data_IF_167377983017
#
_entry.id   IF_167377983017
#
_cell.length_a   1.000
_cell.length_b   1.000
_cell.length_c   1.000
_cell.angle_alpha   90.00
_cell.angle_beta   90.00
_cell.angle_gamma   90.00
#
_symmetry.space_group_name_H-M   'P 1'
#
loop_
_entity.id
_entity.type
_entity.pdbx_description
1 polymer ?
#
# COMPACT_ATOMS: atom_id res chain seq x y z
N UNK A 1 -8.23 4.57 -29.22
CA UNK A 1 -7.43 5.22 -29.60
C UNK A 1 -6.29 4.33 -29.53
N UNK A 2 -4.82 4.12 -30.36
CA UNK A 2 -3.94 2.80 -29.71
C UNK A 2 -2.56 3.46 -29.44
N UNK A 3 -2.03 2.91 -28.61
CA UNK A 3 -0.31 3.38 -29.15
C UNK A 3 0.63 1.91 -28.94
N UNK A 4 2.14 1.80 -28.87
CA UNK A 4 2.86 0.92 -28.79
C UNK A 4 2.90 0.89 -27.48
N UNK A 5 3.43 0.13 -26.67
CA UNK A 5 3.70 -0.64 -25.00
C UNK A 5 4.65 0.36 -25.08
N UNK A 6 5.95 0.13 -25.73
CA UNK A 6 6.82 0.49 -24.97
C UNK A 6 7.25 2.46 -25.46
N UNK A 7 6.34 3.01 -26.19
CA UNK A 7 6.23 4.18 -26.51
C UNK A 7 5.14 5.27 -25.02
N UNK A 8 4.19 4.04 -24.49
CA UNK A 8 3.15 4.22 -23.79
C UNK A 8 3.84 4.39 -22.40
N UNK A 9 4.11 3.10 -21.69
CA UNK A 9 5.02 2.65 -20.85
C UNK A 9 6.32 3.87 -20.76
N UNK A 10 7.05 4.04 -21.72
CA UNK A 10 7.95 5.31 -20.74
C UNK A 10 6.90 6.90 -21.25
N UNK A 11 5.80 7.17 -22.15
CA UNK A 11 5.37 8.14 -21.77
C UNK A 11 4.96 8.47 -20.42
N UNK A 12 3.90 7.24 -19.87
CA UNK A 12 3.45 7.40 -18.11
C UNK A 12 4.45 7.19 -17.71
N UNK A 13 5.88 7.10 -18.37
CA UNK A 13 7.13 7.16 -16.96
C UNK A 13 7.06 6.28 -16.13
N UNK A 14 6.94 5.19 -16.51
CA UNK A 14 7.02 3.71 -15.76
C UNK A 14 8.50 2.94 -16.42
N UNK A 15 8.84 3.56 -17.15
CA UNK A 15 10.72 3.51 -17.57
C UNK A 15 11.06 4.68 -17.76
N UNK A 16 12.10 4.98 -17.69
CA UNK A 16 13.38 6.20 -17.32
C UNK A 16 13.37 6.67 -19.13
N UNK A 17 13.39 5.70 -20.13
CA UNK A 17 13.73 6.45 -21.59
C UNK A 17 12.82 5.24 -22.32
N UNK A 18 12.85 5.60 -23.58
CA UNK A 18 12.48 4.89 -24.52
C UNK A 18 13.19 2.99 -24.81
N UNK A 19 14.37 3.25 -25.15
CA UNK A 19 15.14 2.21 -25.39
C UNK A 19 14.93 1.17 -24.00
N UNK A 20 15.00 1.79 -22.72
CA UNK A 20 14.30 0.67 -21.68
C UNK A 20 13.07 0.38 -21.48
N UNK A 21 12.11 1.22 -22.30
CA UNK A 21 10.94 0.55 -22.62
C UNK A 21 10.98 -0.79 -23.17
N UNK A 22 11.45 -0.57 -24.26
CA UNK A 22 12.17 -1.88 -25.77
C UNK A 22 12.69 -2.79 -24.95
N UNK A 23 13.70 -2.48 -24.08
CA UNK A 23 14.40 -3.77 -23.39
C UNK A 23 13.54 -4.71 -22.61
N UNK A 24 13.00 -3.76 -21.68
CA UNK A 24 11.94 -4.34 -20.89
C UNK A 24 11.18 -5.25 -21.76
N UNK A 25 10.19 -4.67 -22.59
CA UNK A 25 9.30 -5.47 -23.76
C UNK A 25 10.30 -6.70 -23.86
N UNK A 26 11.18 -7.26 -24.51
CA UNK A 26 12.46 -7.77 -25.04
C UNK A 26 12.75 -8.82 -23.86
N UNK A 27 12.98 -8.35 -22.93
CA UNK A 27 13.38 -9.11 -21.73
C UNK A 27 12.06 -9.68 -21.36
N UNK A 28 11.07 -9.74 -21.73
CA UNK A 28 9.56 -10.57 -21.14
C UNK A 28 9.59 -9.81 -19.72
N UNK A 29 9.81 -8.42 -19.27
CA UNK A 29 9.30 -7.60 -18.13
C UNK A 29 8.34 -6.90 -18.43
N UNK A 30 7.25 -7.23 -19.88
CA UNK A 30 6.47 -6.01 -19.63
C UNK A 30 4.99 -7.03 -20.17
N UNK A 31 3.70 -7.13 -19.54
CA UNK A 31 3.15 -8.28 -19.83
C UNK A 31 1.74 -6.86 -19.97
N UNK A 32 0.78 -7.17 -21.24
CA UNK A 32 -0.29 -6.34 -21.43
C UNK A 32 -1.60 -7.84 -21.48
N UNK A 33 -2.68 -7.61 -20.50
CA UNK A 33 -3.67 -8.83 -20.09
C UNK A 33 -2.66 -9.93 -20.06
N UNK A 34 -1.97 -10.14 -19.38
CA UNK A 34 -1.54 -11.03 -18.63
C UNK A 34 -0.15 -11.77 -19.82
N UNK A 35 -0.40 -11.50 -20.93
CA UNK A 35 0.70 -11.61 -21.63
C UNK A 35 1.67 -11.19 -22.23
N UNK A 36 2.76 -11.76 -22.43
CA UNK A 36 4.34 -11.18 -22.83
C UNK A 36 4.16 -10.55 -24.00
N UNK A 37 4.63 -8.67 -23.90
CA UNK A 37 4.20 -7.85 -24.39
C UNK A 37 5.49 -7.44 -25.76
N UNK A 38 5.42 -7.80 -27.00
CA UNK A 38 6.28 -7.06 -27.82
C UNK A 38 6.32 -5.61 -27.84
N UNK A 39 7.40 -5.10 -27.80
CA UNK A 39 8.15 -3.36 -27.85
C UNK A 39 6.26 -2.72 -28.52
N UNK A 40 6.29 -3.29 -29.37
CA UNK A 40 5.63 -3.01 -30.98
C UNK A 40 3.98 -2.96 -31.14
N UNK A 41 3.75 -3.86 -29.61
CA UNK A 41 2.46 -4.50 -29.61
C UNK A 41 1.54 -3.00 -28.79
N UNK A 42 0.18 -3.12 -29.25
CA UNK A 42 -0.52 -1.97 -29.19
C UNK A 42 -1.07 -2.16 -28.14
N UNK A 43 -1.38 -0.85 -27.29
CA UNK A 43 -2.45 -1.04 -25.81
C UNK A 43 -3.09 -0.02 -26.09
N UNK A 44 -4.60 -0.22 -25.73
CA UNK A 44 -5.82 0.87 -25.58
C UNK A 44 -6.06 0.64 -23.97
N UNK A 45 -7.40 2.10 -24.08
CA UNK A 45 -7.69 1.89 -22.92
C UNK A 45 -8.79 0.97 -22.36
N UNK A 46 -8.51 0.85 -21.04
CA UNK A 46 -8.87 -0.42 -20.48
C UNK A 46 -7.99 -1.63 -20.42
N UNK A 47 -6.73 -1.61 -21.18
CA UNK A 47 -5.67 -3.00 -21.09
C UNK A 47 -5.04 -2.68 -19.60
N UNK A 48 -4.76 -3.87 -19.02
CA UNK A 48 -3.86 -4.03 -18.18
C UNK A 48 -2.38 -4.54 -18.30
N UNK A 49 -1.66 -2.79 -18.32
CA UNK A 49 -0.15 -3.33 -18.45
C UNK A 49 0.68 -3.77 -17.31
N UNK A 50 1.63 -4.37 -17.03
CA UNK A 50 2.36 -5.05 -15.84
C UNK A 50 3.57 -5.03 -16.72
N UNK A 51 4.33 -3.90 -15.67
CA UNK A 51 6.14 -3.73 -16.20
C UNK A 51 6.98 -3.85 -14.66
N UNK A 52 7.66 -5.28 -14.62
CA UNK A 52 8.59 -5.64 -13.78
C UNK A 52 10.11 -4.91 -13.68
N UNK A 53 10.58 -3.97 -13.13
CA UNK A 53 11.75 -3.28 -12.99
C UNK A 53 12.12 -3.05 -11.62
N UNK A 54 13.60 -3.44 -11.28
CA UNK A 54 14.26 -3.01 -10.44
C UNK A 54 13.63 -3.76 -9.09
N UNK A 55 13.04 -5.35 -9.23
CA UNK A 55 13.10 -5.56 -8.26
C UNK A 55 11.42 -5.30 -8.05
N UNK A 56 10.83 -4.20 -8.60
CA UNK A 56 9.27 -3.92 -8.11
C UNK A 56 8.16 -4.54 -9.00
N UNK A 57 7.23 -4.57 -9.08
CA UNK A 57 6.34 -4.74 -10.47
C UNK A 57 5.47 -3.79 -9.77
N UNK A 58 4.95 -2.99 -10.98
CA UNK A 58 3.51 -2.15 -11.24
C UNK A 58 2.71 -2.74 -11.95
N UNK A 59 1.84 -2.61 -11.39
CA UNK A 59 0.19 -2.60 -12.81
C UNK A 59 -0.41 -1.68 -12.85
N UNK A 60 -0.76 -1.79 -14.18
CA UNK A 60 -1.74 -0.08 -14.51
C UNK A 60 -2.67 -0.67 -15.34
N UNK A 61 -3.90 0.10 -15.31
CA UNK A 61 -5.01 0.23 -15.90
C UNK A 61 -4.79 0.93 -16.74
N UNK A 62 -4.68 1.24 -18.42
CA UNK A 62 -5.07 2.20 -19.25
C UNK A 62 -6.04 2.87 -19.27
N UNK A 63 -6.07 4.33 -18.73
CA UNK A 63 -7.26 4.88 -18.56
C UNK A 63 -7.49 6.36 -19.82
N UNK A 64 -6.16 6.66 -20.12
CA UNK A 64 -5.49 7.31 -21.44
C UNK A 64 -4.65 6.83 -22.04
N UNK A 65 -4.46 6.71 -23.46
CA UNK A 65 -3.53 6.62 -24.53
C UNK A 65 -2.83 7.85 -25.05
N UNK A 66 -1.18 7.85 -24.13
CA UNK A 66 -0.43 8.65 -24.40
C UNK A 66 1.15 8.53 -25.04
N UNK A 67 1.44 8.75 -26.33
CA UNK A 67 2.46 8.65 -26.64
C UNK A 67 4.03 10.09 -26.30
N UNK A 68 3.48 10.87 -25.91
CA UNK A 68 4.66 11.97 -25.26
C UNK A 68 4.81 11.67 -24.21
N UNK A 69 6.08 11.81 -24.10
CA UNK A 69 6.21 11.59 -22.18
C UNK A 69 5.81 13.47 -21.81
N UNK A 70 5.19 12.82 -20.60
CA UNK A 70 4.60 14.32 -19.55
C UNK A 70 5.33 14.32 -18.45
N UNK A 71 5.09 14.99 -17.66
CA UNK A 71 5.45 14.97 -16.31
C UNK A 71 4.82 14.27 -15.44
N UNK A 72 4.51 13.50 -14.29
CA UNK A 72 4.88 12.72 -13.31
C UNK A 72 3.02 13.43 -12.84
N UNK A 73 2.55 14.35 -12.77
CA UNK A 73 1.11 14.50 -12.35
C UNK A 73 0.07 13.97 -14.06
N UNK A 74 0.32 14.74 -14.61
CA UNK A 74 0.02 14.74 -15.77
C UNK A 74 -0.14 13.08 -16.30
N UNK A 75 1.19 12.11 -16.27
CA UNK A 75 1.27 10.80 -16.23
C UNK A 75 0.27 9.57 -15.19
N UNK A 76 0.12 10.13 -13.82
CA UNK A 76 -0.67 9.59 -13.11
C UNK A 76 -2.22 10.12 -13.62
N UNK A 77 -2.51 10.90 -14.27
CA UNK A 77 -3.92 11.03 -14.87
C UNK A 77 -4.30 9.65 -15.93
N UNK A 78 -3.09 9.41 -16.52
CA UNK A 78 -3.60 7.97 -17.70
C UNK A 78 -3.59 6.99 -17.43
N UNK A 79 -3.59 6.47 -15.66
CA UNK A 79 -3.57 5.16 -15.55
C UNK A 79 -4.16 5.07 -14.36
N UNK A 80 -4.72 4.04 -13.71
CA UNK A 80 -5.28 3.58 -12.54
C UNK A 80 -3.66 2.42 -12.33
N UNK A 81 -3.37 2.99 -11.04
CA UNK A 81 -2.43 2.13 -10.28
C UNK A 81 -3.03 0.92 -9.65
N UNK A 82 -2.64 -0.27 -10.38
CA UNK A 82 -2.98 -1.60 -8.96
C UNK A 82 -1.43 -2.38 -8.99
N UNK A 83 -0.32 -1.87 -8.71
CA UNK A 83 0.55 -2.21 -8.21
C UNK A 83 0.31 -2.80 -6.38
N UNK A 84 0.79 -3.88 -6.08
CA UNK A 84 1.08 -4.12 -5.05
C UNK A 84 1.57 -3.01 -4.36
N UNK A 85 1.36 -3.08 -2.66
CA UNK A 85 1.98 -2.02 -2.21
C UNK A 85 3.66 -2.44 -2.00
N UNK A 86 4.33 -1.40 -1.50
CA UNK A 86 5.56 -1.76 -1.46
C UNK A 86 5.85 -2.50 -0.10
N UNK A 87 6.80 -3.64 0.05
CA UNK A 87 7.11 -4.37 1.31
C UNK A 87 7.22 -3.22 1.99
N UNK A 88 7.13 -3.94 3.52
CA UNK A 88 7.24 -2.69 4.52
C UNK A 88 9.12 -2.79 5.09
N UNK A 89 9.17 -1.19 5.38
CA UNK A 89 10.74 -1.05 5.60
C UNK A 89 11.65 -2.13 6.35
N UNK A 90 10.92 -2.41 7.48
CA UNK A 90 11.32 -4.03 8.11
C UNK A 90 11.20 -5.13 7.42
N UNK A 91 10.88 -5.45 6.75
CA UNK A 91 10.83 -6.68 5.42
C UNK A 91 12.46 -6.51 4.56
N UNK A 92 12.31 -5.12 3.84
CA UNK A 92 13.21 -4.66 3.29
C UNK A 92 14.81 -4.53 4.36
N UNK A 93 14.65 -3.92 5.48
CA UNK A 93 15.61 -4.30 6.40
C UNK A 93 16.30 -5.72 6.55
N UNK A 94 15.70 -6.31 7.36
CA UNK A 94 15.45 -8.08 7.37
C UNK A 94 15.85 -8.91 5.95
N UNK A 95 16.25 -8.37 5.06
CA UNK A 95 16.90 -9.09 3.98
C UNK A 95 18.32 -9.18 4.27
N UNK A 96 18.97 -10.16 4.07
CA UNK A 96 20.24 -9.96 4.40
C UNK A 96 20.96 -9.34 2.98
N UNK A 97 21.94 -8.44 3.30
CA UNK A 97 22.87 -7.69 2.59
C UNK A 97 23.92 -8.09 2.61
N UNK A 98 24.91 -8.76 1.62
CA UNK A 98 25.92 -8.63 1.37
C UNK A 98 27.01 -7.40 1.16
N UNK A 99 28.11 -7.73 1.78
CA UNK A 99 28.88 -6.45 1.48
C UNK A 99 29.40 -6.20 -0.21
N UNK A 100 28.98 -4.77 -0.80
CA UNK A 100 29.53 -4.33 -1.78
C UNK A 100 30.78 -4.78 -2.06
N UNK A 101 31.36 -6.00 -3.42
CA UNK A 101 32.50 -6.10 -3.13
C UNK A 101 33.19 -7.63 -2.92
N UNK A 102 32.13 -8.10 -1.83
CA UNK A 102 32.20 -9.36 -1.48
C UNK A 102 32.55 -10.58 -2.64
N UNK A 103 31.99 -10.21 -3.85
CA UNK A 103 32.56 -11.63 -4.57
C UNK A 103 31.61 -12.53 -4.87
N UNK A 104 31.79 -13.49 -5.41
CA UNK A 104 31.48 -14.99 -5.34
C UNK A 104 31.88 -15.23 -3.95
N UNK A 105 30.82 -16.09 -3.23
CA UNK A 105 31.46 -17.04 -2.31
C UNK A 105 32.71 -17.89 -1.98
N UNK A 106 33.43 -17.83 -1.59
CA UNK A 106 35.05 -18.11 -0.97
C UNK A 106 34.14 -19.97 -0.72
N UNK A 107 35.19 -20.39 -0.90
CA UNK A 107 34.86 -22.07 -0.40
C UNK A 107 34.83 -22.52 0.86
N UNK A 108 35.39 -21.97 1.84
CA UNK A 108 34.83 -21.80 3.03
C UNK A 108 32.87 -21.45 3.47
N UNK A 109 32.98 -20.15 3.23
CA UNK A 109 31.61 -19.71 3.25
C UNK A 109 30.79 -20.74 2.32
N UNK A 110 31.20 -21.20 1.16
CA UNK A 110 29.98 -21.88 0.67
C UNK A 110 29.93 -23.08 1.41
N UNK A 111 31.27 -24.02 2.46
CA UNK A 111 30.59 -24.99 2.99
C UNK A 111 29.96 -24.57 4.19
N UNK A 112 30.05 -23.54 4.48
CA UNK A 112 29.36 -23.04 6.23
C UNK A 112 27.96 -23.18 5.50
N UNK A 113 27.46 -21.97 4.23
CA UNK A 113 26.43 -22.16 3.42
C UNK A 113 25.44 -23.33 3.34
N UNK A 114 26.89 -24.33 2.59
CA UNK A 114 26.23 -25.90 2.77
C UNK A 114 25.63 -26.36 4.06
N UNK A 115 26.62 -26.36 4.69
CA UNK A 115 26.54 -26.50 6.67
C UNK A 115 24.75 -25.66 7.01
N UNK A 116 24.82 -24.74 6.69
CA UNK A 116 23.80 -24.10 7.17
C UNK A 116 22.54 -24.74 6.12
N UNK A 117 22.43 -24.92 5.01
CA UNK A 117 21.35 -25.88 4.39
C UNK A 117 20.75 -27.19 4.41
N UNK A 118 21.63 -27.38 5.33
CA UNK A 118 22.19 -29.06 5.73
C UNK A 118 21.51 -29.18 7.26
N UNK A 119 21.82 -28.10 7.65
CA UNK A 119 20.93 -27.87 9.26
C UNK A 119 19.50 -27.58 9.40
N UNK A 120 18.74 -28.48 9.08
CA UNK A 120 17.54 -28.40 10.20
C UNK A 120 16.39 -27.31 9.99
N UNK A 121 16.01 -26.80 8.82
CA UNK A 121 15.30 -26.04 8.13
C UNK A 121 14.43 -26.22 7.10
N UNK A 122 14.87 -27.45 6.22
CA UNK A 122 14.07 -28.19 5.17
C UNK A 122 13.61 -28.78 5.11
N UNK A 123 12.89 -29.56 6.44
CA UNK A 123 11.70 -30.17 6.50
C UNK A 123 10.30 -30.21 6.67
N UNK A 124 10.01 -28.81 6.84
CA UNK A 124 8.95 -28.01 7.41
C UNK A 124 8.39 -27.42 5.85
N UNK A 125 8.83 -26.96 4.82
CA UNK A 125 8.78 -25.97 3.74
C UNK A 125 7.79 -26.90 2.84
N UNK A 126 8.57 -28.61 2.56
CA UNK A 126 8.07 -28.90 1.56
C UNK A 126 6.61 -30.14 1.77
N UNK A 127 6.16 -29.77 3.13
CA UNK A 127 4.78 -30.61 3.21
C UNK A 127 3.93 -29.92 2.60
N UNK A 128 4.25 -28.53 3.01
CA UNK A 128 2.39 -27.54 2.71
C UNK A 128 2.46 -27.45 1.22
N UNK A 129 3.25 -27.87 0.06
CA UNK A 129 2.73 -27.86 -1.09
C UNK A 129 2.61 -28.99 -1.62
N UNK A 130 2.53 -29.95 -1.18
CA UNK A 130 2.18 -31.46 -1.33
C UNK A 130 0.42 -31.81 -1.22
N UNK A 131 -0.01 -30.55 0.01
CA UNK A 131 -1.71 -30.86 -0.07
C UNK A 131 -2.77 -29.69 -0.62
N UNK A 132 -2.34 -29.38 -1.81
CA UNK A 132 -3.32 -28.86 -2.91
C UNK A 132 -3.19 -29.54 -3.94
N UNK A 133 -3.17 -30.87 -4.38
CA UNK A 133 -3.06 -31.19 -5.40
C UNK A 133 -3.80 -32.50 -5.68
N UNK A 134 -5.21 -31.88 -5.59
CA UNK A 134 -6.47 -33.22 -5.86
C UNK A 134 -7.77 -32.28 -6.00
N UNK A 135 -7.93 -31.46 -6.84
CA UNK A 135 -9.55 -31.34 -6.90
C UNK A 135 -9.80 -31.25 -8.41
N UNK A 136 -9.24 -31.57 -9.35
CA UNK A 136 -10.50 -31.54 -10.91
C UNK A 136 -11.42 -31.81 -10.81
N UNK A 137 -12.66 -30.67 -10.72
CA UNK A 137 -13.92 -31.40 -11.20
C UNK A 137 -14.83 -30.48 -12.19
N UNK A 138 -14.39 -30.84 -13.71
CA UNK A 138 -15.58 -30.17 -14.46
C UNK A 138 -16.80 -29.47 -14.18
N UNK A 139 -17.39 -28.35 -14.61
CA UNK A 139 -18.71 -27.95 -14.19
C UNK A 139 -18.58 -26.56 -14.98
N UNK A 140 -19.52 -27.07 -16.36
CA UNK A 140 -20.31 -25.86 -17.35
C UNK A 140 -21.35 -25.17 -16.40
N UNK A 141 -21.97 -23.87 -17.13
CA UNK A 141 -23.23 -23.14 -17.07
C UNK A 141 -23.54 -21.90 -16.14
N UNK A 142 -23.36 -20.30 -17.39
CA UNK A 142 -24.38 -19.85 -17.29
C UNK A 142 -24.95 -18.63 -16.55
N UNK A 143 -25.08 -17.76 -16.97
CA UNK A 143 -25.74 -16.42 -16.50
C UNK A 143 -25.23 -15.43 -15.37
N UNK A 144 -24.85 -14.02 -15.66
CA UNK A 144 -25.90 -12.90 -15.18
C UNK A 144 -24.96 -12.01 -14.10
N UNK A 145 -24.08 -11.62 -14.83
CA UNK A 145 -23.53 -10.13 -13.92
C UNK A 145 -23.90 -8.61 -14.40
N UNK A 146 -24.64 -8.32 -13.26
CA UNK A 146 -25.23 -6.93 -13.11
C UNK A 146 -23.86 -6.07 -13.62
N UNK A 147 -24.36 -4.55 -14.04
CA UNK A 147 -23.30 -3.99 -14.01
C UNK A 147 -23.23 -2.70 -12.65
N UNK A 148 -21.86 -3.38 -12.40
CA UNK A 148 -21.67 -2.37 -11.24
C UNK A 148 -21.23 -0.95 -11.55
N UNK A 149 -22.05 -0.09 -11.43
CA UNK A 149 -21.55 1.42 -11.81
C UNK A 149 -20.84 1.99 -10.86
N UNK A 150 -19.32 1.82 -10.65
CA UNK A 150 -18.38 2.20 -9.89
C UNK A 150 -17.45 2.97 -11.10
N UNK A 151 -18.02 3.92 -11.89
CA UNK A 151 -16.67 4.75 -12.99
C UNK A 151 -16.52 5.35 -11.36
N UNK A 152 -14.74 4.95 -11.51
CA UNK A 152 -13.91 5.87 -10.75
C UNK A 152 -13.88 7.51 -11.40
N UNK A 153 -14.83 8.23 -10.40
CA UNK A 153 -14.39 9.89 -10.41
C UNK A 153 -12.82 10.39 -10.73
N UNK A 154 -12.55 11.30 -11.52
CA UNK A 154 -11.59 11.65 -11.92
C UNK A 154 -11.13 12.37 -10.13
N UNK A 155 -9.78 12.09 -10.20
CA UNK A 155 -9.52 12.70 -8.94
C UNK A 155 -9.35 14.03 -8.92
N UNK A 156 -10.20 14.73 -7.80
CA UNK A 156 -9.95 16.05 -8.03
C UNK A 156 -8.70 16.96 -7.67
N UNK A 157 -9.11 18.36 -7.78
CA UNK A 157 -7.89 18.89 -7.53
C UNK A 157 -6.97 18.62 -6.44
N UNK A 158 -5.53 18.53 -6.15
CA UNK A 158 -4.96 18.32 -4.82
C UNK A 158 -5.03 19.67 -4.27
N UNK A 159 -4.98 19.88 -3.08
CA UNK A 159 -5.27 20.88 -2.18
C UNK A 159 -6.74 21.69 -1.94
N UNK A 160 -7.63 21.03 -2.37
CA UNK A 160 -9.06 21.02 -2.38
C UNK A 160 -9.74 21.11 -0.89
N UNK A 161 -9.26 19.59 -0.23
CA UNK A 161 -9.39 19.39 1.10
C UNK A 161 -9.23 21.11 2.54
N UNK A 162 -9.93 20.58 3.52
CA UNK A 162 -9.78 21.59 4.46
C UNK A 162 -8.50 21.56 4.83
N UNK A 163 -8.08 22.74 5.60
CA UNK A 163 -6.78 23.08 6.87
C UNK A 163 -7.37 22.14 7.89
N UNK A 164 -6.45 21.29 8.63
CA UNK A 164 -6.86 20.57 9.65
C UNK A 164 -5.91 20.91 10.84
N UNK A 165 -5.03 21.98 10.63
CA UNK A 165 -4.16 22.70 11.49
C UNK A 165 -2.58 21.55 12.13
N UNK A 166 -1.76 21.53 12.69
CA UNK A 166 -0.66 21.14 13.40
C UNK A 166 -1.34 19.92 14.20
N UNK A 167 -1.07 18.53 13.45
CA UNK A 167 -0.91 17.13 14.29
C UNK A 167 -2.38 16.96 14.32
N UNK A 168 -3.85 17.57 12.91
CA UNK A 168 -5.15 16.96 12.81
C UNK A 168 -6.10 18.26 13.90
N UNK A 169 -5.57 19.09 14.47
CA UNK A 169 -6.03 19.92 15.54
C UNK A 169 -6.42 19.48 16.55
N UNK A 170 -5.12 18.27 17.00
CA UNK A 170 -5.62 17.46 18.54
C UNK A 170 -4.55 17.90 19.44
N UNK A 171 -4.55 17.48 20.91
CA UNK A 171 -3.27 17.49 21.24
C UNK A 171 -2.82 16.12 22.11
N UNK A 172 -1.32 16.59 22.46
CA UNK A 172 -1.24 14.99 23.22
C UNK A 172 -1.90 14.58 24.02
N UNK A 173 -2.58 15.44 24.92
CA UNK A 173 -3.16 14.87 26.48
C UNK A 173 -4.55 14.66 25.08
N UNK A 174 -5.44 15.07 24.74
CA UNK A 174 -6.30 14.29 23.71
C UNK A 174 -6.07 13.07 23.34
N UNK A 175 -4.77 12.56 22.92
CA UNK A 175 -4.46 11.41 22.14
C UNK A 175 -4.46 10.46 23.41
N UNK A 176 -3.71 10.97 24.44
CA UNK A 176 -3.10 9.87 25.56
C UNK A 176 -4.83 9.70 26.26
N UNK A 177 -5.60 10.47 26.74
CA UNK A 177 -7.49 10.67 26.91
C UNK A 177 -8.12 9.93 26.36
N UNK A 178 -7.64 9.75 25.42
CA UNK A 178 -8.76 8.45 23.86
C UNK A 178 -8.13 7.27 23.82
N UNK A 179 -6.75 7.23 23.93
CA UNK A 179 -5.96 6.17 23.32
C UNK A 179 -6.11 5.11 24.50
N UNK A 180 -5.81 5.54 25.88
CA UNK A 180 -5.79 5.06 26.77
C UNK A 180 -4.85 3.97 26.94
N UNK A 181 -3.15 4.06 25.94
CA UNK A 181 -2.04 3.01 26.07
C UNK A 181 -1.35 3.77 26.62
N UNK A 182 -1.59 3.95 27.69
CA UNK A 182 -0.46 4.76 28.79
C UNK A 182 0.42 6.21 28.39
N UNK A 183 1.04 6.60 28.76
CA UNK A 183 1.77 7.96 28.45
C UNK A 183 2.17 7.64 26.84
N UNK A 184 1.57 8.59 26.28
CA UNK A 184 2.11 8.37 24.64
C UNK A 184 3.32 9.96 24.87
N UNK A 185 4.28 10.16 23.78
CA UNK A 185 4.91 11.41 24.20
C UNK A 185 5.40 11.76 22.36
N UNK A 186 4.89 13.08 21.89
CA UNK A 186 4.60 12.83 20.42
C UNK A 186 6.00 12.75 19.95
N UNK A 187 6.69 12.51 19.45
CA UNK A 187 8.10 11.71 18.66
C UNK A 187 8.33 12.26 17.15
N UNK A 188 7.23 12.43 16.51
CA UNK A 188 6.86 13.19 14.92
C UNK A 188 6.14 14.50 15.31
N UNK A 189 6.41 15.52 15.04
CA UNK A 189 5.25 16.59 14.54
C UNK A 189 6.11 17.79 13.67
N UNK A 190 5.15 17.58 12.39
CA UNK A 190 5.52 18.44 10.95
C UNK A 190 4.05 18.12 10.72
N UNK A 191 4.26 19.14 9.49
CA UNK A 191 3.06 20.02 8.29
C UNK A 191 2.24 18.72 7.74
N UNK A 192 2.58 17.49 8.12
CA UNK A 192 1.98 16.52 7.54
C UNK A 192 1.62 15.25 8.11
N UNK A 193 2.14 15.17 9.50
CA UNK A 193 2.52 13.74 10.02
C UNK A 193 2.59 14.42 11.67
N UNK A 194 1.52 14.08 12.21
CA UNK A 194 2.26 13.38 13.58
C UNK A 194 2.33 12.62 14.45
N UNK A 195 2.71 11.68 14.77
CA UNK A 195 2.76 10.49 15.87
C UNK A 195 3.86 10.38 17.14
N UNK A 196 2.80 9.95 18.06
CA UNK A 196 2.84 9.39 19.62
C UNK A 196 3.73 8.01 19.93
N UNK A 197 4.43 8.11 20.04
CA UNK A 197 4.69 6.80 21.27
C UNK A 197 5.09 6.67 22.08
N UNK A 198 5.14 5.52 22.84
CA UNK A 198 5.46 5.01 24.21
C UNK A 198 7.45 4.87 24.40
N UNK A 199 7.76 4.40 23.05
CA UNK A 199 8.77 4.32 22.91
C UNK A 199 9.76 4.57 21.55
N UNK A 200 10.80 4.65 22.07
CA UNK A 200 11.31 5.17 21.38
C UNK A 200 11.68 3.69 19.70
N UNK A 201 11.75 3.13 19.82
CA UNK A 201 11.52 1.87 19.05
C UNK A 201 10.95 1.72 18.35
N UNK A 202 9.32 2.26 18.68
CA UNK A 202 8.12 2.17 18.02
C UNK A 202 7.46 0.93 18.40
N UNK A 203 8.26 -0.09 19.51
CA UNK A 203 7.63 -1.43 19.83
C UNK A 203 6.44 -1.62 20.68
N UNK A 204 6.07 -0.25 21.54
CA UNK A 204 5.27 -0.65 21.98
C UNK A 204 3.76 0.55 21.38
N UNK A 205 2.92 0.92 22.31
CA UNK A 205 1.61 1.81 21.56
C UNK A 205 2.25 3.10 20.95
N UNK A 206 1.50 2.99 19.65
CA UNK A 206 1.36 4.11 18.59
C UNK A 206 -0.03 4.73 18.61
N UNK A 207 0.08 5.89 18.15
CA UNK A 207 -0.88 6.79 17.47
C UNK A 207 -0.43 7.66 16.55
N UNK A 208 -0.88 8.11 15.71
CA UNK A 208 -0.19 8.67 14.08
C UNK A 208 -1.53 9.47 13.59
N UNK A 209 -1.25 10.58 13.15
CA UNK A 209 -2.04 11.09 12.17
C UNK A 209 -0.90 11.62 10.93
N UNK A 210 -1.77 11.53 9.79
CA UNK A 210 -1.13 11.15 8.37
C UNK A 210 -2.05 12.45 7.44
N UNK A 211 -1.68 13.49 6.50
CA UNK A 211 -2.33 14.43 5.93
C UNK A 211 -1.44 14.01 4.54
N UNK A 212 -2.52 13.69 3.65
CA UNK A 212 -2.25 13.27 2.38
C UNK A 212 -2.84 14.24 1.37
N UNK A 213 -2.36 15.06 0.50
CA UNK A 213 -2.69 16.07 -0.73
C UNK A 213 -2.12 15.31 -2.41
N UNK A 214 -3.65 15.52 -2.81
CA UNK A 214 -3.47 14.81 -4.29
C UNK A 214 -3.03 13.27 -4.08
N UNK A 215 -3.68 12.88 -3.08
CA UNK A 215 -3.84 11.29 -2.84
C UNK A 215 -5.06 10.97 -2.92
N UNK A 216 -5.60 10.10 -3.99
CA UNK A 216 -7.47 9.56 -3.45
C UNK A 216 -7.24 8.20 -2.60
N UNK A 217 -8.31 8.72 -1.80
CA UNK A 217 -8.39 7.04 -0.53
C UNK A 217 -8.24 6.26 -1.04
N UNK A 218 -8.76 5.65 -1.99
CA UNK A 218 -8.78 4.59 -2.60
C UNK A 218 -7.94 3.53 -2.99
N UNK A 219 -6.33 4.22 -2.68
CA UNK A 219 -5.23 3.72 -2.99
C UNK A 219 -5.10 3.27 -1.71
N UNK A 220 -5.16 3.78 -0.58
CA UNK A 220 -4.84 3.54 0.44
C UNK A 220 -5.96 2.28 1.12
N UNK A 221 -7.10 2.53 1.04
CA UNK A 221 -8.07 1.56 0.90
C UNK A 221 -7.73 -0.08 0.86
N UNK A 222 -7.66 0.00 -0.55
CA UNK A 222 -6.95 -0.93 -1.15
C UNK A 222 -5.60 -1.62 -0.74
N UNK A 223 -4.90 -0.70 -0.10
CA UNK A 223 -3.63 -1.46 0.76
C UNK A 223 -4.30 -2.17 2.43
N UNK A 224 -5.22 -1.49 2.88
CA UNK A 224 -5.62 -1.47 3.86
C UNK A 224 -6.73 -2.78 4.24
N UNK A 225 -6.90 -3.47 2.71
CA UNK A 225 -7.66 -4.66 2.17
C UNK A 225 -7.22 -5.53 2.10
N UNK A 226 -5.64 -5.45 1.88
CA UNK A 226 -4.72 -6.32 1.99
C UNK A 226 -4.09 -6.66 2.91
N UNK A 227 -3.79 -5.81 3.88
CA UNK A 227 -3.14 -6.21 5.29
C UNK A 227 -3.96 -6.05 6.63
N UNK A 228 -4.98 -6.00 6.82
CA UNK A 228 -5.93 -5.75 7.70
C UNK A 228 -7.51 -7.20 7.70
N UNK A 229 -7.38 -7.38 8.86
CA UNK A 229 -8.47 -8.69 9.06
C UNK A 229 -10.43 -7.60 8.80
N UNK A 230 -10.46 -6.51 9.10
CA UNK A 230 -11.70 -5.70 8.59
C UNK A 230 -11.10 -4.46 7.80
N UNK A 231 -11.76 -4.24 7.05
CA UNK A 231 -12.16 -3.47 6.37
C UNK A 231 -13.62 -2.90 6.18
N UNK A 232 -14.03 -1.59 6.20
CA UNK A 232 -15.56 -1.14 6.29
C UNK A 232 -15.41 0.16 5.88
N UNK A 233 -16.54 0.55 5.18
CA UNK A 233 -17.03 1.75 5.17
C UNK A 233 -17.42 2.70 5.98
N UNK A 234 -16.90 3.54 6.13
CA UNK A 234 -17.66 5.05 7.27
C UNK A 234 -18.02 6.58 7.11
N UNK A 235 -18.48 6.78 7.72
CA UNK A 235 -19.53 8.09 7.26
C UNK A 235 -18.88 8.84 8.47
N UNK A 236 -17.90 9.86 8.56
CA UNK A 236 -17.74 10.89 10.23
C UNK A 236 -17.76 12.37 9.77
N UNK A 237 -19.37 12.70 10.10
CA UNK A 237 -19.60 14.15 9.66
C UNK A 237 -20.07 14.67 8.69
N UNK A 238 -20.57 13.28 7.83
CA UNK A 238 -21.14 13.38 6.20
C UNK A 238 -19.53 13.18 5.18
N UNK A 239 -19.04 13.13 5.96
CA UNK A 239 -17.30 12.80 5.27
C UNK A 239 -17.01 10.99 5.05
N UNK A 240 -17.01 10.83 3.81
CA UNK A 240 -16.72 9.32 3.34
C UNK A 240 -15.61 8.93 3.70
N UNK A 241 -15.16 7.60 4.02
CA UNK A 241 -13.64 6.82 4.47
C UNK A 241 -14.27 5.63 4.80
N UNK A 242 -12.74 4.93 5.42
CA UNK A 242 -12.72 3.66 6.02
C UNK A 242 -12.14 3.89 6.93
N UNK A 243 -12.97 2.24 7.75
CA UNK A 243 -12.11 2.26 9.38
C UNK A 243 -11.58 0.84 8.57
N UNK A 244 -10.30 0.54 8.90
CA UNK A 244 -9.44 -0.90 8.80
C UNK A 244 -9.06 -1.38 10.38
N UNK A 245 -9.21 -2.59 10.58
CA UNK A 245 -8.56 -3.20 11.85
C UNK A 245 -8.21 -4.19 12.14
N UNK A 246 -7.32 -4.79 12.69
CA UNK A 246 -6.61 -6.03 12.95
C UNK A 246 -6.15 -6.19 14.43
N UNK A 247 -6.19 -6.93 15.36
CA UNK A 247 -5.87 -6.80 16.70
C UNK A 247 -4.97 -6.53 17.17
N UNK A 248 -5.02 -5.47 18.08
CA UNK A 248 -4.47 -4.52 18.47
C UNK A 248 -3.69 -3.24 17.84
N UNK A 249 -4.96 -3.16 16.34
CA UNK A 249 -5.09 -1.62 15.87
C UNK A 249 -5.88 -0.97 15.00
N UNK A 250 -6.27 -0.05 14.64
CA UNK A 250 -7.38 0.57 14.25
C UNK A 250 -6.74 1.89 13.25
N UNK A 251 -7.46 1.96 11.69
CA UNK A 251 -7.13 3.05 11.35
C UNK A 251 -8.28 3.37 10.13
N UNK A 252 -8.13 4.80 10.43
CA UNK A 252 -9.52 5.45 9.65
C UNK A 252 -8.62 7.01 8.71
N UNK A 253 -9.49 6.39 7.70
CA UNK A 253 -8.69 7.60 6.58
C UNK A 253 -10.22 8.15 6.48
N UNK A 254 -10.59 9.37 6.17
CA UNK A 254 -11.81 10.56 5.82
C UNK A 254 -10.90 11.21 4.42
N UNK A 255 -12.03 11.29 3.49
CA UNK A 255 -11.43 11.37 2.65
C UNK A 255 -11.65 13.19 1.89
N UNK A 256 -11.76 14.13 1.63
CA UNK A 256 -12.00 15.35 1.11
C UNK A 256 -11.31 15.49 -0.32
N UNK A 257 -12.55 15.20 -1.48
CA UNK A 257 -11.38 15.07 -2.81
C UNK A 257 -10.71 13.84 -3.12
N UNK A 258 -9.47 15.23 -3.53
CA UNK A 258 -8.51 14.73 -4.01
C UNK A 258 -7.32 14.41 -2.82
N UNK A 259 -8.01 14.84 -1.41
CA UNK A 259 -7.16 14.73 -0.27
C UNK A 259 -7.96 13.67 0.84
N UNK A 260 -6.53 13.19 1.84
CA UNK A 260 -7.72 12.43 2.84
C UNK A 260 -6.36 12.91 4.12
N UNK A 261 -7.08 12.63 4.94
CA UNK A 261 -6.03 12.26 6.36
C UNK A 261 -6.65 10.92 7.01
N UNK A 262 -5.61 10.49 7.47
CA UNK A 262 -5.80 9.01 8.27
C UNK A 262 -5.08 9.46 9.97
N UNK A 263 -6.29 8.39 10.70
CA UNK A 263 -5.92 8.19 12.08
C UNK A 263 -5.57 6.96 11.89
N UNK A 264 -4.20 6.30 12.91
CA UNK A 264 -3.86 5.35 13.00
C UNK A 264 -3.64 5.17 14.80
N UNK A 265 -3.91 3.77 15.26
CA UNK A 265 -3.87 3.95 16.97
C UNK A 265 -3.69 2.27 16.92
N UNK A 266 -2.49 1.83 17.78
CA UNK A 266 -2.09 0.47 17.69
C UNK A 266 -1.76 0.47 19.46
N UNK A 267 -1.86 -0.14 20.22
CA UNK A 267 -1.90 -1.21 20.61
C UNK A 267 -0.16 -1.83 21.23
N UNK A 268 0.47 -2.06 19.76
CA UNK A 268 2.11 -2.44 19.89
C UNK A 268 2.00 -3.86 19.69
N UNK A 269 3.39 -4.59 20.11
CA UNK A 269 3.04 -5.91 19.67
C UNK A 269 3.32 -6.73 21.34
N UNK A 270 4.07 -5.16 22.47
CA UNK A 270 4.21 -5.69 23.66
C UNK A 270 2.64 -6.03 24.66
N UNK A 271 1.75 -5.53 24.11
CA UNK A 271 0.64 -5.78 24.35
C UNK A 271 -0.11 -7.06 24.62
N UNK A 272 0.50 -8.43 24.69
CA UNK A 272 0.52 -9.58 24.72
C UNK A 272 0.04 -10.43 26.53
N UNK A 273 0.25 -9.00 27.21
CA UNK A 273 -0.49 -8.57 28.37
C UNK A 273 -1.78 -9.13 28.83
N UNK A 274 -2.61 -9.69 29.66
CA UNK A 274 -3.89 -10.27 29.86
C UNK A 274 -4.73 -8.98 30.11
N UNK A 275 -4.49 -8.23 29.45
CA UNK A 275 -5.39 -6.56 29.79
C UNK A 275 -4.82 -5.77 28.43
N UNK A 276 -5.12 -5.96 27.25
CA UNK A 276 -4.40 -5.35 26.27
C UNK A 276 -5.95 -4.75 25.96
N UNK A 277 -6.30 -3.72 25.25
CA UNK A 277 -7.67 -2.91 24.94
C UNK A 277 -8.22 -3.65 23.95
N UNK A 278 -9.29 -4.03 24.00
CA UNK A 278 -9.99 -4.23 23.04
C UNK A 278 -10.19 -3.62 21.49
N UNK A 279 -10.08 -4.10 20.40
CA UNK A 279 -9.91 -3.74 19.37
C UNK A 279 -10.93 -2.59 18.55
N UNK A 280 -12.37 -3.09 19.66
CA UNK A 280 -13.34 -2.24 19.76
C UNK A 280 -13.25 -1.04 20.41
N UNK A 281 -12.27 -1.09 21.82
CA UNK A 281 -11.74 0.54 22.16
C UNK A 281 -11.01 1.11 21.19
N UNK A 282 -9.90 0.50 20.66
CA UNK A 282 -8.78 1.06 19.85
C UNK A 282 -9.49 1.83 18.45
N UNK A 283 -10.73 1.47 17.96
CA UNK A 283 -11.76 1.67 17.21
C UNK A 283 -12.07 2.76 17.17
N UNK A 284 -12.78 2.97 18.85
CA UNK A 284 -13.50 3.78 18.74
C UNK A 284 -12.69 5.22 19.66
N UNK A 285 -11.82 5.32 20.06
CA UNK A 285 -10.50 6.17 20.42
C UNK A 285 -9.77 6.36 18.96
N UNK A 286 -10.03 5.48 17.85
CA UNK A 286 -9.41 6.57 16.70
C UNK A 286 -10.68 6.86 16.22
N UNK A 287 -11.41 6.86 16.24
CA UNK A 287 -12.90 7.66 15.43
C UNK A 287 -13.09 8.97 16.19
N UNK A 288 -12.97 8.76 17.51
CA UNK A 288 -12.91 10.31 18.18
C UNK A 288 -12.08 11.06 17.94
N UNK A 289 -10.75 10.88 17.41
CA UNK A 289 -10.08 11.30 17.30
C UNK A 289 -9.77 11.61 15.83
N UNK A 290 -10.58 10.89 15.01
CA UNK A 290 -10.89 11.67 13.23
C UNK A 290 -12.06 12.51 13.73
N UNK A 291 -13.08 12.68 14.29
CA UNK A 291 -14.02 13.22 14.74
C UNK A 291 -13.61 15.12 14.86
N UNK A 292 -12.76 14.90 16.09
CA UNK A 292 -11.74 15.80 16.27
C UNK A 292 -11.06 16.86 15.28
N UNK A 293 -10.74 16.11 14.66
CA UNK A 293 -10.15 16.48 13.40
C UNK A 293 -10.72 17.07 12.22
N UNK A 294 -11.79 16.48 12.05
CA UNK A 294 -12.71 16.93 10.97
C UNK A 294 -13.50 18.27 11.61
N UNK A 295 -14.07 18.25 12.69
CA UNK A 295 -14.43 19.27 13.59
C UNK A 295 -13.75 20.68 13.81
N UNK A 296 -12.49 20.59 13.68
CA UNK A 296 -11.14 21.76 13.98
C UNK A 296 -10.59 21.80 12.57
N UNK A 297 -11.20 21.50 11.45
CA UNK A 297 -10.71 21.74 10.17
C UNK A 297 -11.37 22.94 9.85
N UNK A 298 -10.38 23.94 9.26
CA UNK A 298 -10.20 25.05 8.46
C UNK A 298 -10.33 25.39 7.33
#
# INVERSE_FOLDING_TARGET
MSARVDAYIWAIRLTKTRSAAGDACRGGHVRVNGTTAKPAQHVSIGDEVRVRLGGRERIVEVTQVITKRVSAAAASACYIDKSPPPPSREILASQPRRDRGAGRPTKRERREIDKLMRGGFLVSVALLIALIGSACSSGSDDAGGSRNDNAATAPGKAGSGPFFGQCGGVTTEEVNDLAKLGTLTNTVNNSSVCEWSSSADRTGPVASFNWYRGSPIGRERATEQLSRESTKDIEINGHKGFIASDTGICEIGIGFGADFFEWSVSAGVSSLSTQAPDTEQICDATRQLATMSIERAS
#
